data_IF_349689600313
#
_entry.id   IF_349689600313
#
_cell.length_a   1.000
_cell.length_b   1.000
_cell.length_c   1.000
_cell.angle_alpha   90.00
_cell.angle_beta   90.00
_cell.angle_gamma   90.00
#
_symmetry.space_group_name_H-M   'P 1'
#
loop_
_entity.id
_entity.type
_entity.pdbx_description
1 polymer ?
#
# COMPACT_ATOMS: atom_id res chain seq x y z
N UNK A 1 13.10 3.52 11.43
CA UNK A 1 11.53 2.94 10.72
C UNK A 1 11.01 4.29 10.52
N UNK A 2 11.15 5.39 9.37
CA UNK A 2 10.61 6.82 9.06
C UNK A 2 9.50 6.67 8.38
N UNK A 3 8.61 6.01 8.98
CA UNK A 3 7.32 5.90 7.92
C UNK A 3 6.74 6.94 8.17
N UNK A 4 5.82 8.13 6.84
CA UNK A 4 5.57 9.18 7.01
C UNK A 4 3.52 9.11 7.88
N UNK A 5 3.07 10.17 8.52
CA UNK A 5 2.38 10.44 8.61
C UNK A 5 1.50 11.21 7.64
N UNK A 6 0.65 10.79 7.39
CA UNK A 6 0.17 11.56 5.65
C UNK A 6 -1.80 12.16 6.23
N UNK A 7 -1.42 13.23 5.99
CA UNK A 7 -3.22 13.99 6.46
C UNK A 7 -3.44 14.13 5.46
N UNK A 8 -4.82 13.99 5.09
CA UNK A 8 -5.47 14.19 3.50
C UNK A 8 -5.32 13.47 2.80
N UNK A 9 -5.02 12.20 2.64
CA UNK A 9 -4.50 11.18 1.72
C UNK A 9 -6.12 10.91 0.85
N UNK A 10 -6.17 11.68 -0.39
CA UNK A 10 -7.15 11.36 -1.33
C UNK A 10 -6.41 10.45 -2.29
N UNK A 11 -7.26 9.24 -2.65
CA UNK A 11 -6.50 8.17 -3.31
C UNK A 11 -6.99 8.49 -5.00
N UNK A 12 -6.24 8.90 -6.00
CA UNK A 12 -6.83 8.54 -7.54
C UNK A 12 -7.22 7.64 -8.30
N UNK A 13 -7.57 7.71 -9.23
CA UNK A 13 -7.85 6.42 -9.77
C UNK A 13 -6.73 5.63 -10.26
N UNK A 14 -5.71 6.22 -10.28
CA UNK A 14 -4.81 5.27 -10.98
C UNK A 14 -3.92 4.30 -9.53
N UNK A 15 -4.00 5.24 -8.68
CA UNK A 15 -3.82 4.40 -6.95
C UNK A 15 -4.73 3.64 -7.07
N UNK A 16 -6.06 3.49 -7.28
CA UNK A 16 -7.11 2.36 -7.12
C UNK A 16 -7.20 1.41 -8.08
N UNK A 17 -6.56 1.71 -9.26
CA UNK A 17 -6.19 0.69 -10.51
C UNK A 17 -4.98 -0.20 -10.19
N UNK A 18 -4.33 0.55 -9.29
CA UNK A 18 -2.99 -0.36 -8.62
C UNK A 18 -3.30 -1.15 -7.45
N UNK A 19 -4.42 -0.42 -6.98
CA UNK A 19 -5.01 -1.78 -5.52
C UNK A 19 -5.23 -2.63 -6.46
N UNK A 20 -6.53 -2.27 -7.29
CA UNK A 20 -6.73 -3.52 -8.02
C UNK A 20 -6.45 -4.83 -8.74
N UNK A 21 -5.13 -3.96 -9.50
CA UNK A 21 -3.97 -4.68 -9.61
C UNK A 21 -2.90 -5.79 -9.14
N UNK A 22 -2.83 -5.48 -7.28
CA UNK A 22 -2.64 -6.06 -6.61
C UNK A 22 -3.09 -7.06 -6.32
N UNK A 23 -5.01 -6.78 -6.21
CA UNK A 23 -5.78 -7.72 -5.77
C UNK A 23 -6.16 -8.50 -6.64
N UNK A 24 -6.29 -8.47 -8.10
CA UNK A 24 -5.69 -9.11 -9.13
C UNK A 24 -4.71 -10.38 -9.55
N UNK A 25 -3.40 -10.24 -8.61
CA UNK A 25 -2.27 -10.80 -8.88
C UNK A 25 -2.08 -12.27 -8.81
N UNK A 26 -2.94 -13.47 -9.40
CA UNK A 26 -2.75 -14.55 -10.24
C UNK A 26 -1.64 -15.78 -10.03
N UNK A 27 -1.28 -14.77 -10.85
CA UNK A 27 0.35 -15.35 -11.49
C UNK A 27 0.84 -15.65 -10.45
N UNK A 28 1.74 -14.90 -9.38
CA UNK A 28 2.82 -14.91 -8.64
C UNK A 28 2.54 -15.06 -6.96
N UNK A 29 1.59 -15.62 -6.64
CA UNK A 29 1.37 -15.94 -5.03
C UNK A 29 -0.15 -16.50 -4.57
N UNK A 30 0.05 -17.54 -3.78
CA UNK A 30 -0.70 -17.96 -2.80
C UNK A 30 -1.90 -16.80 -2.40
N UNK A 31 -3.72 -16.92 -2.95
CA UNK A 31 -4.40 -15.99 -3.11
C UNK A 31 -4.29 -15.52 -1.48
N UNK A 32 -4.05 -16.14 -0.55
CA UNK A 32 -4.41 -15.95 1.13
C UNK A 32 -3.24 -14.93 1.13
N UNK A 33 -2.01 -14.66 -0.03
CA UNK A 33 -1.13 -13.94 0.39
C UNK A 33 -1.66 -12.64 0.13
N UNK A 34 -1.97 -12.54 -1.19
CA UNK A 34 -2.98 -10.76 -1.92
C UNK A 34 -3.55 -10.46 -1.51
N UNK A 35 -4.40 -11.40 -0.50
CA UNK A 35 -5.52 -10.86 0.55
C UNK A 35 -5.22 -10.31 1.60
N UNK A 36 -4.41 -11.07 2.53
CA UNK A 36 -3.29 -10.27 3.58
C UNK A 36 -2.91 -8.98 2.91
N UNK A 37 -2.47 -8.78 1.99
CA UNK A 37 -1.82 -7.65 1.58
C UNK A 37 -2.56 -6.52 1.16
N UNK A 38 -3.51 -6.84 0.50
CA UNK A 38 -4.72 -6.10 0.34
C UNK A 38 -5.18 -5.54 1.77
N UNK A 39 -5.55 -6.43 2.49
CA UNK A 39 -6.54 -6.74 3.64
C UNK A 39 -5.84 -5.71 4.51
N UNK A 40 -4.13 -5.68 4.82
CA UNK A 40 -3.42 -5.00 5.18
C UNK A 40 -3.41 -3.37 4.79
N UNK A 41 -3.24 -3.21 3.58
CA UNK A 41 -3.36 -1.96 3.03
C UNK A 41 -4.92 -1.34 3.15
N UNK A 42 -6.03 -2.32 3.10
CA UNK A 42 -7.72 -1.59 3.97
C UNK A 42 -7.53 -1.06 4.86
N UNK A 43 -6.94 -1.46 5.89
CA UNK A 43 -7.12 -1.54 7.86
C UNK A 43 -6.16 -0.37 7.95
N UNK A 44 -5.73 0.33 7.02
CA UNK A 44 -4.94 1.50 7.19
C UNK A 44 -5.56 2.70 6.66
N UNK A 45 -7.00 2.68 6.17
CA UNK A 45 -7.88 3.40 5.86
C UNK A 45 -8.79 3.64 6.79
N UNK A 46 -8.58 2.90 7.60
CA UNK A 46 -9.65 3.31 9.16
C UNK A 46 -11.41 3.01 8.74
N UNK A 47 -11.99 1.88 8.23
CA UNK A 47 -13.36 1.60 7.50
C UNK A 47 -13.69 2.71 6.85
N UNK A 48 -12.86 3.70 6.60
CA UNK A 48 -13.62 4.51 5.72
C UNK A 48 -13.28 4.33 4.32
N UNK A 49 -14.08 4.47 3.48
CA UNK A 49 -14.12 4.13 1.65
C UNK A 49 -13.31 4.41 0.89
N UNK A 50 -12.24 3.58 0.98
CA UNK A 50 -11.32 4.04 0.15
C UNK A 50 -11.26 4.28 -1.38
N UNK A 51 -12.55 4.81 -1.59
CA UNK A 51 -13.07 5.37 -3.40
C UNK A 51 -13.14 6.61 -3.01
N UNK A 52 -13.22 6.90 -1.79
CA UNK A 52 -14.48 8.60 -2.02
C UNK A 52 -14.38 9.24 -0.64
N UNK A 53 -12.84 9.30 0.13
CA UNK A 53 -12.80 10.06 1.24
C UNK A 53 -11.03 10.04 1.51
N UNK A 54 -10.49 11.62 1.65
CA UNK A 54 -9.43 11.67 2.25
C UNK A 54 -9.48 11.28 3.32
N UNK A 55 -8.35 10.66 3.64
CA UNK A 55 -8.22 9.82 4.85
C UNK A 55 -7.14 10.27 5.65
N UNK A 56 -6.70 10.42 7.00
CA UNK A 56 -5.55 10.42 7.44
C UNK A 56 -4.77 9.01 7.83
N UNK A 57 -3.34 8.81 7.13
CA UNK A 57 -2.26 7.59 7.60
C UNK A 57 -1.47 7.88 8.39
N UNK A 58 -1.45 7.55 9.51
CA UNK A 58 -0.51 7.34 10.61
C UNK A 58 0.81 6.71 10.34
N UNK A 59 1.79 6.95 11.11
CA UNK A 59 3.10 6.05 11.18
C UNK A 59 2.54 4.48 11.81
N UNK A 60 2.06 4.39 12.31
CA UNK A 60 1.80 2.99 13.07
C UNK A 60 0.62 2.04 12.22
N UNK A 61 -0.02 2.74 11.10
CA UNK A 61 -0.41 1.89 10.13
C UNK A 61 0.40 1.62 9.26
N UNK A 62 1.20 1.58 8.55
CA UNK A 62 3.06 1.83 7.78
C UNK A 62 3.48 0.43 8.69
N UNK A 63 3.53 0.87 9.91
CA UNK A 63 4.18 0.14 10.46
C UNK A 63 3.61 -1.34 10.72
N UNK A 64 2.53 -1.49 11.05
CA UNK A 64 1.57 -2.35 11.18
C UNK A 64 1.56 -2.96 9.78
N UNK A 65 1.47 -2.39 8.57
CA UNK A 65 1.46 -3.06 7.12
C UNK A 65 2.68 -3.95 7.08
N UNK A 66 3.63 -3.34 7.05
CA UNK A 66 5.40 -3.42 7.11
C UNK A 66 5.13 -4.57 7.95
N UNK A 67 4.54 -4.85 8.84
CA UNK A 67 4.65 -6.15 10.19
C UNK A 67 3.62 -7.04 9.23
N UNK A 68 2.80 -6.67 8.82
CA UNK A 68 1.45 -7.97 8.13
C UNK A 68 2.78 -8.60 7.21
N UNK A 69 3.33 -7.70 6.59
CA UNK A 69 4.16 -8.20 5.01
C UNK A 69 5.42 -9.17 5.54
N UNK A 70 5.52 -9.04 6.51
CA UNK A 70 7.04 -9.88 6.79
C UNK A 70 5.98 -11.44 6.78
N UNK A 71 5.35 -11.64 7.75
CA UNK A 71 4.31 -13.01 7.18
C UNK A 71 4.14 -13.55 5.76
N UNK A 72 4.12 -12.30 4.51
CA UNK A 72 3.24 -12.92 3.30
C UNK A 72 5.04 -13.64 2.38
N UNK A 73 4.46 -14.51 1.56
CA UNK A 73 5.79 -14.85 1.28
C UNK A 73 6.78 -13.75 0.57
N UNK A 74 8.03 -14.13 0.25
CA UNK A 74 9.13 -12.75 -0.62
C UNK A 74 8.67 -12.52 -1.64
N UNK A 75 7.97 -13.58 -2.17
CA UNK A 75 7.93 -13.08 -4.11
C UNK A 75 6.89 -12.74 -4.20
N UNK A 76 5.22 -12.91 -3.57
CA UNK A 76 4.26 -11.89 -3.12
C UNK A 76 4.61 -10.67 -2.66
N UNK A 77 5.12 -10.45 -1.72
CA UNK A 77 5.83 -9.52 -1.40
C UNK A 77 6.53 -8.45 -2.60
N UNK A 78 7.37 -8.72 -2.72
CA UNK A 78 8.30 -8.58 -3.69
C UNK A 78 7.30 -7.75 -4.78
N UNK A 79 6.40 -8.45 -5.01
CA UNK A 79 5.10 -8.11 -6.63
C UNK A 79 4.25 -7.10 -6.07
N UNK A 80 3.87 -6.97 -4.59
CA UNK A 80 3.82 -5.97 -4.23
C UNK A 80 4.51 -4.31 -4.12
N UNK A 81 5.47 -4.76 -3.74
CA UNK A 81 6.63 -3.46 -3.66
C UNK A 81 6.91 -2.92 -5.20
N UNK A 82 6.73 -3.78 -6.14
CA UNK A 82 6.99 -3.06 -7.60
C UNK A 82 5.98 -2.56 -8.24
N UNK A 83 4.38 -3.43 -8.13
CA UNK A 83 3.17 -2.50 -7.93
C UNK A 83 3.48 -1.17 -7.24
N UNK A 84 3.37 -0.83 -6.27
CA UNK A 84 3.24 0.49 -5.12
C UNK A 84 4.64 1.02 -6.02
N UNK A 85 5.78 0.34 -5.82
CA UNK A 85 7.18 1.83 -6.79
C UNK A 85 6.62 2.31 -8.16
N UNK A 86 5.71 1.38 -8.96
CA UNK A 86 5.40 1.53 -10.56
C UNK A 86 4.44 3.23 -9.72
N UNK A 87 3.10 2.68 -9.21
CA UNK A 87 2.01 3.63 -8.70
C UNK A 87 2.75 5.05 -8.20
N UNK A 88 4.38 4.68 -7.30
CA UNK A 88 4.93 5.94 -6.41
C UNK A 88 5.24 7.18 -8.16
N UNK A 89 5.76 6.22 -8.93
CA UNK A 89 6.42 6.78 -10.59
C UNK A 89 5.36 7.64 -10.87
N UNK A 90 4.18 6.90 -11.56
CA UNK A 90 2.86 7.56 -12.49
C UNK A 90 2.26 8.42 -11.36
N UNK A 91 2.03 8.55 -9.92
CA UNK A 91 0.84 9.20 -9.24
C UNK A 91 1.70 11.06 -9.52
N UNK A 92 0.83 11.81 -9.13
CA UNK A 92 1.54 13.36 -9.07
C UNK A 92 0.95 14.12 -8.04
N UNK A 93 0.14 13.87 -7.15
CA UNK A 93 0.35 14.09 -5.71
C UNK A 93 1.25 13.40 -4.74
N UNK A 94 1.53 14.80 -3.74
CA UNK A 94 2.79 14.60 -3.10
C UNK A 94 2.94 13.27 -1.83
N UNK A 95 1.27 13.18 -1.33
CA UNK A 95 0.50 12.76 -0.46
C UNK A 95 0.75 10.96 -0.67
N UNK A 96 0.06 11.33 -2.35
CA UNK A 96 0.19 9.57 -3.24
C UNK A 96 1.67 9.34 -3.23
N UNK A 97 2.16 9.86 -3.37
CA UNK A 97 3.86 9.48 -3.74
C UNK A 97 4.47 9.38 -2.19
N UNK A 98 4.21 9.87 -1.32
CA UNK A 98 4.71 8.96 -0.02
C UNK A 98 3.88 8.36 0.36
N UNK A 99 2.52 7.67 0.51
CA UNK A 99 1.99 6.52 0.38
C UNK A 99 2.67 5.13 -0.71
N UNK A 100 2.68 5.57 -1.56
CA UNK A 100 3.30 4.70 -2.29
C UNK A 100 4.77 4.16 -2.13
N UNK A 101 5.61 5.21 -1.81
CA UNK A 101 6.87 4.88 -1.42
C UNK A 101 7.22 4.35 -0.43
N UNK A 102 6.01 4.64 0.80
CA UNK A 102 6.24 3.89 2.16
C UNK A 102 5.86 2.95 1.85
N UNK A 103 4.90 2.27 1.46
CA UNK A 103 4.73 0.35 0.91
C UNK A 103 5.75 0.02 -0.01
N UNK A 104 6.41 0.66 -0.97
CA UNK A 104 7.23 -0.26 -1.47
C UNK A 104 8.43 -0.10 -1.12
N UNK A 105 8.97 0.84 0.51
CA UNK A 105 9.78 0.54 0.82
C UNK A 105 9.90 -0.04 2.18
N UNK A 106 8.82 -0.39 2.66
CA UNK A 106 8.32 -0.90 3.87
C UNK A 106 8.98 -0.36 4.87
N UNK A 107 8.33 1.14 5.16
CA UNK A 107 8.66 1.82 6.16
C UNK A 107 10.42 1.97 6.27
N UNK A 108 11.73 1.42 5.57
CA UNK A 108 12.24 1.86 5.14
C UNK A 108 12.94 2.84 4.35
N UNK A 109 13.02 4.12 5.40
CA UNK A 109 13.69 5.22 4.64
C UNK A 109 15.21 5.10 4.95
N UNK A 110 16.06 5.48 4.17
CA UNK A 110 17.29 5.77 4.00
C UNK A 110 17.88 7.19 3.26
#
# INVERSE_FOLDING_TARGET
MDCPSLDNLALSERSKDTIETIRSIREVANVLAVALSVGAMHDMFAGNRFIEASVSVSTYDFEEFAKTMKGVPAIARKRVEQEAMMAFLNVSNYQEKQFWRAISDGCSVH
#
